data_IF_398504919172
#
_entry.id   IF_398504919172
#
_cell.length_a   1.000
_cell.length_b   1.000
_cell.length_c   1.000
_cell.angle_alpha   90.00
_cell.angle_beta   90.00
_cell.angle_gamma   90.00
#
_symmetry.space_group_name_H-M   'P 1'
#
loop_
_entity.id
_entity.type
_entity.pdbx_description
1 polymer ?
2 water ?
#
# COMPACT_ATOMS: atom_id res chain seq x y z
N UNK A 1 7.46 5.80 1.41
CA UNK A 1 6.93 4.42 1.27
C UNK A 1 5.41 4.49 1.34
N UNK A 2 4.80 3.95 0.30
CA UNK A 2 3.33 3.94 0.17
C UNK A 2 2.97 2.52 -0.15
N UNK A 3 2.08 1.92 0.62
CA UNK A 3 1.70 0.58 0.39
C UNK A 3 0.18 0.49 0.50
N UNK A 4 -0.40 -0.12 -0.50
CA UNK A 4 -1.82 -0.30 -0.56
C UNK A 4 -2.08 -1.72 -0.88
N UNK A 5 -2.92 -2.37 -0.08
CA UNK A 5 -3.28 -3.81 -0.31
C UNK A 5 -4.76 -3.91 -0.14
N UNK A 6 -5.44 -4.46 -1.13
CA UNK A 6 -6.86 -4.82 -0.97
C UNK A 6 -7.64 -4.48 -2.21
#
# INVERSE_FOLDING_TARGET
IYQYGG
#
